data_IF_503178363610
#
_entry.id   IF_503178363610
#
_cell.length_a   1.000
_cell.length_b   1.000
_cell.length_c   1.000
_cell.angle_alpha   90.00
_cell.angle_beta   90.00
_cell.angle_gamma   90.00
#
_symmetry.space_group_name_H-M   'P 1'
#
loop_
_entity.id
_entity.type
_entity.pdbx_description
1 polymer ?
#
# COMPACT_ATOMS: atom_id res chain seq x y z
N UNK A 1 24.29 22.61 -15.29
CA UNK A 1 24.53 21.87 -16.45
C UNK A 1 24.91 19.96 -16.52
N UNK A 2 23.45 19.20 -16.39
CA UNK A 2 24.15 18.05 -15.94
C UNK A 2 24.64 16.99 -17.23
N UNK A 3 25.74 16.29 -16.94
CA UNK A 3 26.44 16.32 -17.53
C UNK A 3 26.14 15.02 -18.88
N UNK A 4 25.95 15.01 -19.95
CA UNK A 4 25.26 13.88 -20.36
C UNK A 4 26.18 12.41 -19.98
N UNK A 5 25.71 11.39 -19.77
CA UNK A 5 25.93 10.22 -19.15
C UNK A 5 27.18 9.62 -20.39
N UNK A 6 27.75 8.86 -19.52
CA UNK A 6 28.96 8.02 -21.10
C UNK A 6 28.10 6.85 -20.77
N UNK A 7 27.72 6.29 -22.23
CA UNK A 7 27.15 4.96 -22.03
C UNK A 7 28.08 3.79 -23.00
N UNK A 8 29.31 4.94 -23.59
CA UNK A 8 30.09 4.24 -24.95
C UNK A 8 31.43 3.97 -24.12
N UNK A 9 32.05 2.17 -23.62
CA UNK A 9 33.52 1.95 -23.57
C UNK A 9 34.29 2.20 -24.77
N UNK A 10 35.42 1.92 -24.60
CA UNK A 10 36.44 2.12 -25.76
C UNK A 10 36.04 1.54 -26.86
N UNK A 11 35.32 0.10 -27.05
CA UNK A 11 35.41 -0.69 -27.91
C UNK A 11 33.63 0.33 -28.98
N UNK A 12 32.72 0.31 -27.99
CA UNK A 12 31.44 0.66 -28.07
C UNK A 12 31.50 2.22 -28.73
N UNK A 13 32.53 3.06 -28.85
CA UNK A 13 32.93 3.70 -29.58
C UNK A 13 32.98 3.90 -30.88
N UNK A 14 34.02 2.69 -31.32
CA UNK A 14 33.85 2.33 -33.06
C UNK A 14 32.55 1.31 -33.78
N UNK A 15 31.85 1.20 -32.52
CA UNK A 15 30.73 0.88 -33.34
C UNK A 15 29.41 1.27 -33.14
N UNK A 16 30.41 2.88 -32.87
CA UNK A 16 28.79 3.79 -32.66
C UNK A 16 27.33 3.81 -33.19
N UNK A 17 28.03 4.32 -35.03
CA UNK A 17 27.03 4.31 -35.67
C UNK A 17 25.81 3.15 -35.91
N UNK A 18 26.43 1.81 -35.61
CA UNK A 18 25.36 0.65 -35.42
C UNK A 18 24.20 0.43 -34.37
N UNK A 19 25.18 1.11 -32.99
CA UNK A 19 24.48 1.52 -31.73
C UNK A 19 23.55 2.32 -32.25
N UNK A 20 23.63 3.64 -32.80
CA UNK A 20 22.60 4.67 -33.14
C UNK A 20 21.83 4.71 -34.15
N UNK A 21 21.92 3.31 -34.70
CA UNK A 21 20.99 2.90 -35.70
C UNK A 21 20.10 2.27 -34.92
N UNK A 22 20.20 1.25 -34.05
CA UNK A 22 19.25 0.31 -33.01
C UNK A 22 18.70 1.10 -32.43
N UNK A 23 19.54 2.11 -31.77
CA UNK A 23 18.97 3.00 -30.59
C UNK A 23 17.52 4.05 -31.44
N UNK A 24 18.02 4.42 -32.92
CA UNK A 24 16.74 5.03 -33.32
C UNK A 24 15.45 4.33 -33.97
N UNK A 25 16.11 3.02 -34.36
CA UNK A 25 14.56 2.35 -33.98
C UNK A 25 13.20 2.44 -32.74
N UNK A 26 14.38 1.91 -32.06
CA UNK A 26 13.70 1.40 -30.68
C UNK A 26 13.09 3.16 -30.19
N UNK A 27 13.85 4.67 -30.60
CA UNK A 27 13.01 5.77 -30.39
C UNK A 27 11.87 5.78 -31.39
N UNK A 28 11.86 5.11 -32.24
CA UNK A 28 11.13 5.67 -33.09
C UNK A 28 9.48 4.59 -33.56
N UNK A 29 9.59 4.01 -31.48
CA UNK A 29 8.86 2.90 -31.16
C UNK A 29 8.81 1.51 -32.10
N UNK A 30 9.81 1.39 -33.38
CA UNK A 30 9.97 -0.11 -33.70
C UNK A 30 10.67 -0.61 -33.04
N UNK A 31 9.74 -1.46 -31.74
CA UNK A 31 10.45 -2.18 -31.25
C UNK A 31 10.84 -3.81 -31.31
N UNK A 32 9.96 -4.23 -32.27
CA UNK A 32 10.67 -5.14 -32.61
C UNK A 32 11.79 -5.54 -33.83
N UNK A 33 11.86 -4.54 -34.22
CA UNK A 33 12.61 -3.96 -35.41
C UNK A 33 14.31 -3.69 -34.69
N UNK A 34 13.78 -2.77 -33.24
CA UNK A 34 15.23 -2.44 -32.58
C UNK A 34 15.51 -3.47 -32.05
N UNK A 35 14.85 -5.03 -31.09
CA UNK A 35 15.38 -6.11 -30.72
C UNK A 35 16.08 -6.70 -31.54
N UNK A 36 15.46 -7.15 -32.76
CA UNK A 36 16.24 -7.81 -33.53
C UNK A 36 17.87 -7.18 -34.13
N UNK A 37 17.32 -5.73 -34.32
CA UNK A 37 19.07 -5.10 -34.80
C UNK A 37 20.17 -5.39 -33.55
N UNK A 38 19.84 -5.19 -32.27
CA UNK A 38 20.57 -5.60 -31.24
C UNK A 38 20.47 -6.72 -30.55
N UNK A 39 20.16 -7.76 -31.05
CA UNK A 39 20.43 -9.50 -30.68
C UNK A 39 21.85 -9.42 -32.13
N UNK A 40 21.54 -8.87 -32.97
CA UNK A 40 22.64 -9.38 -33.96
C UNK A 40 24.10 -8.04 -34.04
N UNK A 41 23.60 -7.21 -33.13
CA UNK A 41 24.91 -6.50 -32.54
C UNK A 41 25.36 -7.24 -31.40
N UNK A 42 24.62 -7.64 -30.55
CA UNK A 42 25.25 -8.66 -29.52
C UNK A 42 25.87 -10.08 -29.78
N UNK A 43 25.01 -10.67 -30.99
CA UNK A 43 26.21 -11.67 -31.71
C UNK A 43 27.36 -11.45 -32.33
N UNK A 44 27.25 -10.30 -33.22
CA UNK A 44 28.17 -9.67 -34.07
C UNK A 44 29.67 -9.49 -32.90
N UNK A 45 28.85 -8.87 -31.79
CA UNK A 45 29.91 -8.30 -30.33
C UNK A 45 29.46 -8.25 -28.86
N UNK A 46 29.70 -9.69 -28.70
CA UNK A 46 29.47 -10.73 -27.81
C UNK A 46 29.82 -9.79 -26.73
N UNK A 47 30.82 -9.16 -26.10
CA UNK A 47 31.49 -8.36 -25.10
C UNK A 47 30.90 -6.48 -25.09
N UNK A 48 30.01 -5.93 -26.20
CA UNK A 48 30.05 -4.95 -25.86
C UNK A 48 28.49 -4.61 -24.79
N UNK A 49 28.80 -3.84 -24.39
CA UNK A 49 27.58 -3.52 -22.92
C UNK A 49 26.66 -2.83 -23.29
N UNK A 50 27.30 -2.01 -24.50
CA UNK A 50 25.78 -0.80 -24.67
C UNK A 50 24.68 -1.46 -26.10
N UNK A 51 25.49 -3.14 -26.57
CA UNK A 51 24.51 -3.57 -27.50
C UNK A 51 23.91 -4.10 -26.78
N UNK A 52 24.42 -4.76 -25.45
CA UNK A 52 23.74 -5.79 -24.73
C UNK A 52 22.44 -4.70 -23.60
N UNK A 53 22.89 -3.80 -23.42
CA UNK A 53 21.76 -2.58 -22.77
C UNK A 53 20.87 -2.38 -23.63
N UNK A 54 21.25 -2.35 -25.33
CA UNK A 54 20.33 -1.80 -26.18
C UNK A 54 19.03 -2.72 -26.45
N UNK A 55 19.66 -4.31 -26.28
CA UNK A 55 18.84 -5.89 -26.41
C UNK A 55 17.41 -5.33 -25.14
N UNK A 56 18.46 -5.24 -23.91
CA UNK A 56 17.76 -5.35 -22.58
C UNK A 56 16.69 -3.65 -22.40
N UNK A 57 16.85 -3.00 -23.22
CA UNK A 57 15.54 -2.09 -23.42
C UNK A 57 14.65 -1.83 -24.38
N UNK A 58 14.60 -3.17 -25.64
CA UNK A 58 14.27 -3.44 -26.02
C UNK A 58 13.55 -4.42 -25.98
N UNK A 59 13.60 -5.42 -25.32
CA UNK A 59 13.10 -6.67 -24.60
C UNK A 59 11.93 -5.49 -23.54
N UNK A 60 12.13 -4.94 -22.87
CA UNK A 60 11.60 -4.13 -21.86
C UNK A 60 10.43 -3.14 -22.19
N UNK A 61 10.72 -2.82 -23.38
CA UNK A 61 9.78 -1.74 -23.84
C UNK A 61 8.40 -2.67 -24.85
N UNK A 62 9.11 -4.43 -25.22
CA UNK A 62 8.43 -5.01 -25.84
C UNK A 62 7.50 -6.06 -24.60
N UNK A 63 7.93 -5.71 -23.49
CA UNK A 63 7.14 -6.26 -22.78
C UNK A 63 6.01 -5.68 -21.95
N UNK A 64 6.53 -4.05 -22.08
CA UNK A 64 5.14 -3.31 -22.02
C UNK A 64 4.46 -3.16 -22.77
N UNK A 65 4.71 -3.06 -24.11
CA UNK A 65 3.80 -3.68 -25.16
C UNK A 65 2.82 -4.85 -25.47
N UNK A 66 3.36 -5.86 -25.55
CA UNK A 66 2.29 -7.28 -25.00
C UNK A 66 2.31 -7.58 -23.59
N UNK A 67 2.15 -6.48 -22.71
CA UNK A 67 2.08 -6.94 -21.04
C UNK A 67 2.43 -8.28 -20.83
N UNK A 68 3.87 -8.72 -21.15
CA UNK A 68 4.21 -9.63 -20.83
C UNK A 68 5.19 -9.76 -19.74
N UNK A 69 4.83 -10.58 -18.53
CA UNK A 69 5.83 -10.97 -17.80
C UNK A 69 6.61 -11.70 -17.75
N UNK A 70 6.77 -12.56 -18.97
CA UNK A 70 8.06 -13.70 -19.33
C UNK A 70 9.33 -12.67 -20.11
N UNK A 71 8.81 -11.92 -20.81
CA UNK A 71 9.21 -11.11 -21.75
C UNK A 71 10.25 -10.05 -20.99
N UNK A 72 9.31 -9.25 -19.73
CA UNK A 72 9.94 -8.37 -18.91
C UNK A 72 10.86 -9.36 -17.80
N UNK A 73 10.90 -10.71 -18.13
CA UNK A 73 11.83 -11.49 -17.27
C UNK A 73 13.07 -12.08 -17.78
N UNK A 74 12.84 -12.07 -19.54
CA UNK A 74 13.68 -11.50 -20.27
C UNK A 74 14.93 -10.69 -20.07
N UNK A 75 14.56 -9.63 -20.11
CA UNK A 75 14.79 -7.98 -19.98
C UNK A 75 15.43 -7.80 -18.53
N UNK A 76 15.26 -8.62 -17.42
CA UNK A 76 15.84 -8.39 -16.14
C UNK A 76 16.78 -9.41 -16.20
N UNK A 77 17.02 -10.59 -16.80
CA UNK A 77 18.56 -11.27 -16.95
C UNK A 77 19.38 -10.37 -17.88
N UNK A 78 18.67 -9.50 -18.51
CA UNK A 78 20.12 -9.07 -19.82
C UNK A 78 20.18 -7.82 -19.12
N UNK A 79 19.47 -7.62 -18.61
CA UNK A 79 20.50 -6.08 -17.73
C UNK A 79 21.57 -6.69 -16.84
N UNK A 80 20.69 -7.80 -15.55
CA UNK A 80 22.36 -8.31 -15.16
C UNK A 80 23.11 -8.77 -16.03
N UNK A 81 23.27 -9.39 -17.24
CA UNK A 81 24.16 -9.70 -18.13
C UNK A 81 24.82 -8.15 -18.53
N UNK A 82 24.04 -7.32 -18.91
CA UNK A 82 25.05 -5.69 -18.75
C UNK A 82 26.14 -5.71 -17.87
N UNK A 83 25.85 -6.23 -16.46
CA UNK A 83 26.97 -5.58 -15.60
C UNK A 83 27.61 -6.88 -15.34
N UNK A 84 27.81 -7.99 -16.21
CA UNK A 84 28.90 -8.79 -15.51
C UNK A 84 29.74 -8.84 -17.14
N UNK A 85 29.19 -7.90 -18.30
CA UNK A 85 30.70 -7.75 -19.16
C UNK A 85 32.18 -6.89 -18.53
N UNK A 86 32.72 -7.13 -19.19
CA UNK A 86 34.10 -6.33 -19.64
C UNK A 86 33.97 -5.53 -19.56
N UNK A 87 34.92 -3.99 -19.01
CA UNK A 87 35.18 -2.58 -19.71
C UNK A 87 33.66 -1.89 -19.34
N UNK A 88 32.47 -2.55 -18.88
CA UNK A 88 31.08 -1.37 -18.54
C UNK A 88 31.57 -0.22 -17.98
N UNK A 89 31.20 1.11 -18.68
CA UNK A 89 31.09 2.15 -18.29
C UNK A 89 30.29 2.40 -17.41
N UNK A 90 30.57 3.43 -16.06
CA UNK A 90 30.16 3.32 -14.77
C UNK A 90 28.53 3.83 -14.76
N UNK A 91 28.16 5.01 -15.79
CA UNK A 91 27.11 5.88 -15.92
C UNK A 91 26.16 4.29 -16.49
N UNK A 92 26.59 3.63 -17.37
CA UNK A 92 25.36 2.55 -18.19
C UNK A 92 25.52 1.55 -16.94
N UNK A 93 26.42 1.12 -15.67
CA UNK A 93 25.98 -0.27 -14.95
C UNK A 93 25.07 0.72 -13.96
N UNK A 94 25.33 1.98 -13.40
CA UNK A 94 24.36 2.09 -12.62
C UNK A 94 22.82 2.41 -13.30
N UNK A 95 22.45 2.69 -14.57
CA UNK A 95 21.27 2.64 -15.33
C UNK A 95 20.67 0.70 -15.11
N UNK A 96 21.52 0.35 -15.77
CA UNK A 96 21.12 -0.96 -16.14
C UNK A 96 20.62 -1.72 -14.84
N UNK A 97 21.72 -1.32 -13.62
CA UNK A 97 21.59 -2.05 -12.13
C UNK A 97 19.96 -1.65 -11.48
N UNK A 98 20.01 0.07 -12.09
CA UNK A 98 19.25 0.55 -11.10
C UNK A 98 17.78 0.10 -12.05
N UNK A 99 17.36 -0.09 -13.77
CA UNK A 99 16.30 -0.50 -14.47
C UNK A 99 15.96 -1.95 -13.88
N UNK A 100 16.96 -2.86 -13.89
CA UNK A 100 16.48 -4.14 -13.35
C UNK A 100 16.20 -4.29 -11.83
N UNK A 101 16.81 -3.62 -11.36
CA UNK A 101 16.20 -3.63 -9.36
C UNK A 101 14.52 -2.93 -9.76
N UNK A 102 14.21 -2.03 -10.28
CA UNK A 102 12.64 -1.56 -10.57
C UNK A 102 11.86 -2.86 -11.40
N UNK A 103 12.66 -3.32 -12.68
CA UNK A 103 12.00 -4.22 -12.65
C UNK A 103 11.37 -5.58 -12.01
N UNK A 104 12.22 -5.94 -11.42
CA UNK A 104 12.08 -6.79 -10.22
C UNK A 104 11.14 -6.62 -9.19
N UNK A 105 10.97 -5.47 -9.18
CA UNK A 105 10.30 -4.96 -7.87
C UNK A 105 8.51 -5.27 -8.80
N UNK A 106 8.50 -4.33 -9.81
CA UNK A 106 7.17 -4.67 -10.75
C UNK A 106 6.55 -5.74 -10.78
N UNK A 107 8.01 -7.04 -10.83
CA UNK A 107 7.18 -8.51 -10.87
C UNK A 107 6.91 -9.06 -9.53
N UNK A 108 7.24 -8.32 -8.37
CA UNK A 108 6.85 -8.55 -7.07
C UNK A 108 8.01 -9.43 -7.00
N UNK A 109 9.16 -9.34 -7.37
CA UNK A 109 10.75 -10.06 -6.93
C UNK A 109 11.37 -9.02 -6.06
N UNK A 110 10.80 -9.00 -4.84
CA UNK A 110 11.11 -7.92 -3.67
C UNK A 110 12.35 -8.37 -3.39
N UNK A 111 12.71 -9.63 -3.26
CA UNK A 111 14.70 -10.73 -2.81
C UNK A 111 15.72 -9.91 -3.63
N UNK A 112 15.19 -10.34 -5.06
CA UNK A 112 16.13 -10.17 -6.36
C UNK A 112 16.56 -8.58 -6.02
N UNK A 113 15.37 -7.58 -5.97
CA UNK A 113 15.58 -6.19 -6.40
C UNK A 113 16.93 -5.68 -5.11
N UNK A 114 16.46 -6.52 -3.29
CA UNK A 114 17.40 -6.13 -2.64
C UNK A 114 18.90 -6.51 -2.76
N UNK A 115 18.52 -7.53 -3.64
CA UNK A 115 20.32 -8.21 -3.83
C UNK A 115 20.89 -6.81 -4.93
N UNK A 116 20.02 -6.51 -6.09
CA UNK A 116 20.43 -5.99 -6.98
C UNK A 116 21.09 -3.97 -6.72
N UNK A 117 19.82 -3.57 -5.63
CA UNK A 117 20.43 -2.26 -4.86
C UNK A 117 21.50 -2.68 -4.23
N UNK A 118 21.62 -3.53 -3.18
CA UNK A 118 22.80 -3.96 -2.82
C UNK A 118 24.69 -3.97 -3.24
N UNK A 119 24.13 -4.57 -4.13
CA UNK A 119 25.39 -4.69 -5.36
C UNK A 119 25.35 -3.11 -6.10
N UNK A 120 24.32 -2.06 -6.21
CA UNK A 120 24.46 -1.03 -6.88
C UNK A 120 25.14 -0.08 -5.59
N UNK A 121 24.58 -0.05 -4.31
CA UNK A 121 25.64 0.72 -3.39
C UNK A 121 26.46 0.48 -3.12
N UNK A 122 27.37 -1.31 -3.29
CA UNK A 122 28.55 -1.63 -2.84
C UNK A 122 29.48 -1.47 -4.14
N UNK A 123 29.32 -1.23 -5.23
CA UNK A 123 29.67 -0.43 -6.51
C UNK A 123 29.90 1.04 -6.28
N UNK A 124 28.91 1.78 -5.79
CA UNK A 124 28.60 3.13 -5.63
C UNK A 124 27.96 3.85 -4.49
N UNK A 125 29.24 3.21 -3.63
CA UNK A 125 29.06 3.93 -1.81
C UNK A 125 28.87 5.43 -1.45
N UNK A 126 29.40 6.35 -2.56
CA UNK A 126 28.91 7.74 -2.01
C UNK A 126 27.87 8.12 -2.90
N UNK A 127 27.01 7.62 -3.67
CA UNK A 127 26.00 7.86 -4.10
C UNK A 127 24.33 7.64 -3.42
N UNK A 128 24.22 8.36 -2.74
CA UNK A 128 23.02 8.33 -1.65
C UNK A 128 21.64 7.87 -2.35
N UNK A 129 21.47 8.41 -3.46
CA UNK A 129 20.29 7.82 -4.30
C UNK A 129 20.18 6.69 -4.30
N UNK A 130 20.89 5.68 -4.39
CA UNK A 130 20.71 4.44 -4.30
C UNK A 130 20.72 4.22 -2.60
N UNK A 131 21.72 4.38 -1.65
CA UNK A 131 21.01 4.49 -0.14
C UNK A 131 19.86 4.44 -0.14
N UNK A 132 18.68 5.63 -0.74
CA UNK A 132 17.48 5.67 -0.68
C UNK A 132 16.82 4.86 -1.41
N UNK A 133 16.99 4.24 -2.95
CA UNK A 133 16.79 2.96 -3.33
C UNK A 133 16.49 2.02 -2.35
N UNK A 134 18.16 1.13 -1.69
CA UNK A 134 17.95 0.11 -1.24
C UNK A 134 17.20 0.60 0.43
N UNK A 135 17.12 1.69 0.97
CA UNK A 135 15.73 1.74 2.20
C UNK A 135 14.62 1.63 1.26
N UNK A 136 14.11 2.27 0.40
CA UNK A 136 12.88 1.55 -0.09
C UNK A 136 12.98 0.27 0.00
N UNK A 137 13.74 -0.88 -0.80
CA UNK A 137 13.94 -2.24 -1.06
C UNK A 137 13.37 -3.14 0.19
N UNK A 138 14.49 -2.38 1.74
CA UNK A 138 13.85 -2.70 2.97
C UNK A 138 12.10 -2.66 3.56
N UNK A 139 11.84 -1.53 2.86
CA UNK A 139 10.65 -1.14 3.21
C UNK A 139 9.61 -1.93 2.73
N UNK A 140 9.80 -2.09 1.63
CA UNK A 140 8.76 -3.22 0.48
C UNK A 140 8.69 -4.68 1.22
N UNK A 141 9.99 -5.34 1.64
CA UNK A 141 9.80 -6.06 2.58
C UNK A 141 9.37 -6.18 3.89
N UNK A 142 9.12 -4.87 4.59
CA UNK A 142 8.89 -5.40 5.86
C UNK A 142 10.08 -5.12 7.02
N UNK A 143 10.91 -4.82 6.21
CA UNK A 143 12.31 -4.77 7.36
C UNK A 143 12.54 -3.50 7.15
N UNK A 144 11.76 -2.67 8.26
CA UNK A 144 11.97 -1.59 9.13
C UNK A 144 13.47 -1.11 10.08
N UNK A 145 13.66 -2.09 10.29
CA UNK A 145 15.07 -2.40 11.22
C UNK A 145 16.28 -1.84 10.35
N UNK A 146 16.53 -2.40 9.11
CA UNK A 146 17.61 -2.15 7.85
C UNK A 146 17.27 -0.98 7.47
N UNK A 147 16.22 -0.79 7.09
CA UNK A 147 15.69 0.59 6.09
C UNK A 147 15.82 1.85 6.98
N UNK A 148 15.86 1.71 8.63
CA UNK A 148 16.20 2.89 9.22
C UNK A 148 17.52 2.94 9.56
N UNK A 149 18.42 1.97 9.32
CA UNK A 149 19.86 2.04 9.44
C UNK A 149 20.76 2.75 8.25
N UNK A 150 19.94 2.37 7.15
CA UNK A 150 20.12 3.14 5.86
C UNK A 150 19.98 4.59 5.36
N UNK A 151 18.39 4.87 6.09
CA UNK A 151 18.36 6.58 5.83
C UNK A 151 19.26 6.74 7.01
N UNK A 152 19.42 6.82 8.41
CA UNK A 152 20.77 6.84 9.19
C UNK A 152 21.92 7.61 8.54
N UNK A 153 22.15 6.24 7.87
CA UNK A 153 23.61 6.66 7.35
C UNK A 153 23.27 7.80 6.10
N UNK A 154 22.36 7.65 5.55
CA UNK A 154 22.33 8.82 4.05
C UNK A 154 21.93 9.99 4.92
N UNK A 155 21.55 10.42 5.99
CA UNK A 155 21.40 11.77 7.22
C UNK A 155 22.60 11.96 7.82
N UNK A 156 23.45 11.12 7.89
CA UNK A 156 24.53 11.34 8.35
C UNK A 156 25.26 11.83 7.21
N UNK A 157 25.46 11.66 6.14
CA UNK A 157 26.34 11.90 4.56
C UNK A 157 25.43 13.36 4.26
N UNK A 158 24.32 13.16 4.26
CA UNK A 158 23.69 14.55 3.19
C UNK A 158 22.23 15.00 4.16
N UNK A 159 22.33 15.43 5.57
CA UNK A 159 21.53 15.90 6.80
C UNK A 159 20.23 16.88 6.43
N UNK A 160 20.14 17.53 4.76
CA UNK A 160 19.56 18.18 3.76
C UNK A 160 18.27 17.21 2.76
N UNK A 161 18.79 15.83 2.67
CA UNK A 161 17.73 14.61 1.62
C UNK A 161 16.78 14.43 1.97
N UNK A 162 15.84 15.43 1.53
CA UNK A 162 13.92 15.11 2.03
C UNK A 162 13.45 14.23 1.77
N UNK A 163 14.33 12.92 0.86
CA UNK A 163 13.97 11.48 0.30
C UNK A 163 13.91 11.42 1.64
N UNK A 164 15.35 10.75 2.11
CA UNK A 164 15.73 10.03 3.41
C UNK A 164 14.67 10.70 4.60
N UNK A 165 14.39 12.03 5.19
CA UNK A 165 14.12 12.56 6.14
C UNK A 165 12.42 12.34 5.78
N UNK A 166 11.89 11.93 4.72
CA UNK A 166 10.15 11.77 4.94
C UNK A 166 10.48 10.07 5.06
N UNK A 167 11.10 9.63 4.39
CA UNK A 167 11.02 7.88 5.09
C UNK A 167 11.51 7.90 6.31
N UNK A 168 12.70 8.15 6.96
CA UNK A 168 13.14 8.05 8.30
C UNK A 168 11.64 8.48 9.17
N UNK A 169 11.50 9.60 8.67
CA UNK A 169 10.01 9.83 9.86
C UNK A 169 8.66 8.94 9.41
N UNK A 170 8.87 8.22 8.10
CA UNK A 170 7.36 7.19 8.25
C UNK A 170 8.08 6.57 9.28
N UNK A 171 9.46 5.86 9.23
CA UNK A 171 9.57 4.52 9.92
C UNK A 171 9.37 4.78 11.57
N UNK A 172 10.12 6.07 11.72
CA UNK A 172 9.91 6.46 13.42
C UNK A 172 8.10 6.49 13.60
N UNK A 173 7.10 6.42 13.17
CA UNK A 173 5.88 6.40 13.37
C UNK A 173 5.85 5.32 13.22
N UNK A 174 5.82 4.51 12.12
CA UNK A 174 5.79 3.41 12.65
C UNK A 174 6.34 2.42 14.16
N UNK A 175 7.23 2.62 14.13
CA UNK A 175 7.67 2.58 15.50
C UNK A 175 6.83 3.08 16.87
N UNK A 176 5.75 3.87 16.65
CA UNK A 176 5.41 4.99 17.22
C UNK A 176 5.65 5.63 18.38
N UNK A 177 7.26 6.33 17.46
CA UNK A 177 7.75 7.36 17.98
C UNK A 177 6.88 9.01 17.36
N UNK A 178 6.06 8.97 17.53
CA UNK A 178 4.90 10.03 17.05
C UNK A 178 5.76 11.19 17.19
N UNK A 179 6.27 11.98 18.43
CA UNK A 179 6.83 13.26 18.07
C UNK A 179 8.09 13.19 17.71
N UNK A 180 8.69 12.06 17.36
CA UNK A 180 10.35 12.46 16.92
C UNK A 180 10.11 12.14 15.43
N UNK A 181 9.03 11.58 14.77
CA UNK A 181 8.57 11.63 13.32
C UNK A 181 8.18 12.90 12.89
N UNK A 182 7.40 13.57 13.11
CA UNK A 182 6.95 14.97 12.76
C UNK A 182 7.91 15.73 11.95
N UNK A 183 9.17 16.33 12.66
CA UNK A 183 9.59 16.99 11.93
C UNK A 183 10.70 16.63 10.54
N UNK A 184 10.90 15.60 10.90
CA UNK A 184 11.57 14.67 9.48
C UNK A 184 10.55 14.58 8.27
N UNK A 185 9.23 14.24 8.77
CA UNK A 185 8.04 14.26 8.07
C UNK A 185 8.12 15.38 6.94
N UNK A 186 7.66 16.64 8.11
CA UNK A 186 7.45 18.05 7.92
C UNK A 186 8.74 18.55 6.76
N UNK A 187 9.89 18.54 7.37
CA UNK A 187 11.21 19.08 6.49
C UNK A 187 11.25 18.39 5.39
N UNK A 188 10.77 16.85 5.66
CA UNK A 188 11.17 15.88 4.05
C UNK A 188 9.91 16.71 3.46
N UNK A 189 8.79 16.68 3.68
CA UNK A 189 7.82 16.85 2.47
C UNK A 189 8.16 19.08 2.20
N UNK A 190 8.70 19.44 3.12
CA UNK A 190 8.94 20.91 2.52
C UNK A 190 10.21 21.56 1.68
N UNK A 191 11.44 19.82 1.60
CA UNK A 191 12.33 20.36 0.86
C UNK A 191 11.86 20.52 -0.81
N UNK A 192 11.00 19.72 -0.81
CA UNK A 192 10.20 19.31 -2.55
C UNK A 192 11.08 18.59 -3.03
N UNK A 193 12.16 17.79 -2.50
CA UNK A 193 13.04 16.68 -3.29
C UNK A 193 12.21 15.70 -3.90
N UNK A 194 12.62 15.30 -5.14
CA UNK A 194 11.75 14.14 -5.75
C UNK A 194 11.92 12.97 -5.03
N UNK A 195 10.39 12.49 -5.09
CA UNK A 195 10.03 11.64 -4.18
C UNK A 195 8.82 11.63 -3.01
N UNK A 196 9.22 13.38 -2.38
CA UNK A 196 8.82 13.24 -1.17
C UNK A 196 7.21 13.52 -1.33
N UNK A 197 6.76 14.25 -2.75
CA UNK A 197 5.44 14.48 -3.08
C UNK A 197 4.75 13.57 -2.83
N UNK A 198 4.24 12.62 -1.84
CA UNK A 198 3.94 11.01 -2.13
C UNK A 198 2.68 11.51 -0.55
N UNK A 199 1.52 10.70 -1.48
CA UNK A 199 0.29 11.07 -0.43
C UNK A 199 0.49 9.96 1.51
N UNK A 200 1.00 9.55 1.15
CA UNK A 200 1.31 8.73 2.58
C UNK A 200 1.92 9.54 3.43
N UNK A 201 2.83 10.50 3.32
CA UNK A 201 3.55 11.15 4.07
C UNK A 201 2.99 12.10 4.45
N UNK A 202 1.81 12.78 3.58
CA UNK A 202 0.84 13.66 4.09
C UNK A 202 0.07 12.95 5.01
N UNK A 203 0.01 11.68 4.75
CA UNK A 203 -1.43 11.40 5.73
C UNK A 203 -0.83 10.58 6.87
N UNK A 204 0.42 10.37 7.29
CA UNK A 204 1.17 10.00 8.16
C UNK A 204 1.64 11.38 8.97
N UNK A 205 2.27 12.51 8.70
CA UNK A 205 2.42 13.69 9.35
C UNK A 205 1.36 14.31 9.70
N UNK A 206 -0.09 14.19 9.10
CA UNK A 206 -1.58 14.46 9.58
C UNK A 206 -2.09 13.85 10.63
N UNK A 207 -1.54 12.51 10.64
CA UNK A 207 -1.87 11.60 11.79
C UNK A 207 -1.42 11.56 12.78
N UNK A 208 0.72 11.86 12.59
CA UNK A 208 1.12 11.88 13.94
C UNK A 208 0.80 13.53 14.39
N UNK A 209 0.29 14.74 13.91
CA UNK A 209 0.12 15.85 14.25
C UNK A 209 -1.46 15.68 15.22
N UNK A 210 -2.06 14.83 14.91
CA UNK A 210 -3.63 14.71 15.56
C UNK A 210 -2.91 14.01 16.61
N UNK A 211 -2.45 13.11 16.70
CA UNK A 211 -2.15 12.24 17.34
C UNK A 211 -1.29 13.26 18.52
N UNK A 212 -0.71 14.11 18.90
CA UNK A 212 -0.45 14.97 19.77
C UNK A 212 -1.14 16.21 19.87
N UNK A 213 -2.11 16.14 19.63
CA UNK A 213 -3.47 17.48 19.65
C UNK A 213 -2.68 18.41 19.11
N UNK A 214 -2.11 18.52 18.10
CA UNK A 214 -1.53 19.17 17.01
C UNK A 214 -3.02 19.55 15.61
N UNK A 215 -3.69 20.90 16.14
CA UNK A 215 -4.64 21.49 15.00
C UNK A 215 -4.05 21.81 13.18
N UNK A 216 -2.49 21.69 13.12
CA UNK A 216 -1.95 22.14 11.85
C UNK A 216 -2.32 20.92 11.37
N UNK A 217 -2.03 19.50 11.51
CA UNK A 217 -2.73 18.52 10.99
C UNK A 217 -3.59 18.67 9.79
N UNK A 218 -4.88 19.34 9.96
CA UNK A 218 -5.58 19.79 8.71
C UNK A 218 -5.42 20.55 7.83
N UNK A 219 -4.00 21.27 7.93
CA UNK A 219 -3.28 22.14 6.96
C UNK A 219 -2.39 21.29 6.36
N UNK A 220 -2.03 19.98 6.26
CA UNK A 220 -1.53 19.13 5.85
C UNK A 220 -2.45 18.37 4.98
N UNK A 221 -3.19 18.10 5.78
CA UNK A 221 -4.59 17.22 4.65
C UNK A 221 -5.06 18.21 3.82
N UNK A 222 -5.32 19.25 3.94
CA UNK A 222 -6.13 20.14 2.46
C UNK A 222 -4.45 20.65 2.12
N UNK A 223 -3.45 20.45 2.13
CA UNK A 223 -2.27 20.62 0.91
C UNK A 223 -2.29 19.21 0.58
N UNK A 224 -2.32 18.16 1.04
CA UNK A 224 -2.28 16.71 0.36
C UNK A 224 -3.46 16.85 -0.65
N UNK A 225 -5.06 17.59 -0.21
CA UNK A 225 -6.22 17.51 -1.42
C UNK A 225 -5.63 18.40 -2.62
N UNK A 226 -4.74 19.30 -1.86
CA UNK A 226 -4.48 20.31 -3.26
C UNK A 226 -3.57 19.87 -3.91
N UNK A 227 -2.55 19.01 -3.52
CA UNK A 227 -1.52 18.29 -4.35
C UNK A 227 -2.76 16.89 -5.20
N UNK A 228 -3.71 16.32 -4.51
CA UNK A 228 -4.74 15.78 -5.56
C UNK A 228 -4.12 14.27 -5.19
N UNK A 229 -3.73 14.41 -3.70
CA UNK A 229 -3.20 13.02 -3.18
C UNK A 229 -4.62 12.17 -2.21
N UNK A 230 -5.45 13.01 -1.96
CA UNK A 230 -6.47 13.15 -1.26
C UNK A 230 -7.83 13.21 -1.79
N UNK A 231 -8.92 12.79 -1.77
CA UNK A 231 -10.09 12.85 -2.37
C UNK A 231 -10.71 13.62 -1.77
N UNK A 232 -10.31 14.08 -0.40
CA UNK A 232 -11.24 15.48 0.42
C UNK A 232 -10.29 15.57 1.37
N UNK A 233 -10.51 16.23 2.41
CA UNK A 233 -9.78 16.40 3.62
C UNK A 233 -9.90 15.73 4.75
N UNK A 234 -11.47 14.88 4.35
CA UNK A 234 -11.96 13.47 5.05
C UNK A 234 -11.51 12.33 4.81
N UNK A 235 -10.96 12.62 3.26
CA UNK A 235 -11.96 10.90 2.81
C UNK A 235 -10.20 11.16 2.04
N UNK A 236 -9.12 10.22 2.91
CA UNK A 236 -7.75 10.18 2.83
C UNK A 236 -7.08 8.76 2.62
N UNK A 237 -8.10 8.35 2.47
CA UNK A 237 -7.77 6.19 1.50
C UNK A 237 -6.65 6.95 0.46
N UNK A 238 -6.01 5.60 0.07
CA UNK A 238 -4.27 6.03 -0.71
C UNK A 238 -5.14 5.04 -2.01
N UNK A 239 -5.56 3.79 -2.28
CA UNK A 239 -5.76 2.90 -3.03
C UNK A 239 -7.48 3.16 -3.34
N UNK A 240 -7.56 4.41 -4.03
CA UNK A 240 -8.95 4.25 -4.59
C UNK A 240 -9.39 3.84 -6.30
N UNK A 241 -10.44 3.70 -6.16
CA UNK A 241 -11.08 3.70 -7.73
C UNK A 241 -11.54 5.65 -7.75
N UNK A 242 -11.72 6.28 -8.91
CA UNK A 242 -11.92 7.52 -9.21
C UNK A 242 -13.17 7.56 -9.74
N UNK A 243 -13.79 8.42 -9.10
CA UNK A 243 -15.73 8.70 -9.55
C UNK A 243 -16.93 7.99 -8.54
N UNK A 244 -16.19 6.87 -7.56
CA UNK A 244 -17.30 6.16 -6.69
C UNK A 244 -17.87 7.45 -5.77
N UNK A 245 -18.96 7.27 -5.95
CA UNK A 245 -20.28 8.42 -5.26
C UNK A 245 -19.39 8.55 -3.48
N UNK A 246 -19.27 9.29 -3.04
CA UNK A 246 -18.43 9.61 -1.81
C UNK A 246 -19.55 9.95 -0.95
N UNK A 247 -19.70 9.23 0.10
CA UNK A 247 -20.64 10.05 1.42
C UNK A 247 -19.66 9.55 2.88
N UNK A 248 -20.21 10.06 3.75
CA UNK A 248 -20.07 9.13 5.21
C UNK A 248 -20.58 8.62 5.61
N UNK A 249 -21.54 8.44 5.42
CA UNK A 249 -22.94 7.64 5.83
C UNK A 249 -23.52 7.05 4.89
N UNK A 250 -24.50 5.74 4.75
CA UNK A 250 -25.05 5.05 3.93
C UNK A 250 -26.14 4.40 4.26
N UNK A 251 -27.27 4.58 4.28
CA UNK A 251 -28.63 3.90 4.40
C UNK A 251 -28.87 2.61 3.68
N UNK A 252 -29.11 1.33 3.81
CA UNK A 252 -29.36 -0.09 3.24
C UNK A 252 -29.67 0.27 1.50
N UNK A 253 -30.61 1.29 1.45
CA UNK A 253 -31.21 1.65 0.03
C UNK A 253 -30.12 1.73 -0.82
N UNK A 254 -29.30 3.04 -0.45
CA UNK A 254 -28.40 3.83 -1.10
C UNK A 254 -27.60 2.91 -1.77
N UNK A 255 -26.78 1.73 -0.49
CA UNK A 255 -25.83 0.50 -0.98
C UNK A 255 -26.28 -0.18 -1.98
N UNK A 256 -28.09 -0.38 -2.13
CA UNK A 256 -28.76 -1.52 -3.29
C UNK A 256 -28.70 -2.85 -2.34
N UNK A 257 -27.73 -3.42 -1.13
CA UNK A 257 -27.37 -4.74 -0.76
C UNK A 257 -28.44 -4.81 0.84
N UNK A 258 -29.45 -4.74 0.08
CA UNK A 258 -31.12 -4.65 1.46
C UNK A 258 -31.20 -6.03 1.70
N UNK A 259 -31.01 -6.69 1.05
CA UNK A 259 -31.32 -8.29 1.38
C UNK A 259 -29.76 -8.50 2.72
N UNK A 260 -28.85 -8.27 2.07
CA UNK A 260 -27.98 -8.78 3.21
C UNK A 260 -27.89 -7.85 4.19
N UNK A 261 -28.35 -6.29 4.48
CA UNK A 261 -29.44 -5.52 5.87
C UNK A 261 -29.86 -6.86 6.29
N UNK A 262 -31.12 -6.97 5.75
CA UNK A 262 -32.50 -7.94 6.24
C UNK A 262 -31.95 -8.83 7.00
N UNK A 263 -30.67 -9.67 6.17
CA UNK A 263 -30.84 -10.87 6.64
C UNK A 263 -29.76 -10.78 7.96
N UNK A 264 -28.77 -10.12 7.98
CA UNK A 264 -27.75 -9.57 9.23
C UNK A 264 -28.74 -9.08 10.31
N UNK A 265 -29.63 -8.13 10.05
CA UNK A 265 -30.83 -7.46 11.32
C UNK A 265 -31.73 -8.78 11.59
N UNK A 266 -32.59 -9.78 11.10
CA UNK A 266 -33.08 -10.60 10.95
C UNK A 266 -32.38 -12.31 11.87
N UNK A 267 -31.31 -12.46 11.37
CA UNK A 267 -30.28 -13.56 12.13
C UNK A 267 -29.54 -12.62 13.09
N UNK A 268 -29.12 -11.65 13.86
CA UNK A 268 -28.68 -10.78 14.58
C UNK A 268 -28.11 -11.55 16.18
N UNK A 269 -29.60 -12.12 16.81
CA UNK A 269 -28.99 -13.15 17.71
C UNK A 269 -28.58 -14.52 17.53
N UNK A 270 -28.35 -15.05 16.58
CA UNK A 270 -27.28 -16.16 16.36
C UNK A 270 -26.45 -16.00 15.90
N UNK A 271 -25.82 -14.21 15.58
CA UNK A 271 -24.98 -13.83 14.72
C UNK A 271 -24.41 -13.57 16.52
N UNK A 272 -24.50 -12.51 17.56
CA UNK A 272 -23.89 -12.63 18.44
C UNK A 272 -23.72 -13.91 19.36
N UNK A 273 -24.69 -14.69 19.49
CA UNK A 273 -24.39 -16.02 20.39
C UNK A 273 -23.57 -16.88 20.03
N UNK A 274 -22.71 -16.91 18.64
CA UNK A 274 -21.83 -17.79 18.26
C UNK A 274 -20.41 -16.65 18.23
N UNK A 275 -20.86 -15.36 18.29
CA UNK A 275 -19.23 -14.30 18.73
C UNK A 275 -19.19 -14.39 20.31
N UNK A 276 -19.92 -14.42 21.04
CA UNK A 276 -20.20 -14.90 22.85
C UNK A 276 -19.70 -16.43 22.74
N UNK A 277 -20.09 -17.58 22.36
CA UNK A 277 -19.80 -18.68 22.63
C UNK A 277 -18.25 -18.84 22.38
N UNK A 278 -17.26 -17.97 21.21
CA UNK A 278 -16.25 -18.09 21.34
C UNK A 278 -15.61 -16.93 22.28
N UNK A 279 -16.10 -15.96 22.56
CA UNK A 279 -15.49 -15.19 23.66
C UNK A 279 -15.36 -15.92 25.03
N UNK A 280 -16.24 -17.02 25.08
CA UNK A 280 -16.31 -17.77 26.17
C UNK A 280 -15.54 -18.94 26.64
N UNK A 281 -15.13 -19.63 25.31
CA UNK A 281 -14.85 -20.93 25.40
C UNK A 281 -13.94 -20.94 24.30
N UNK A 282 -12.78 -20.05 23.51
CA UNK A 282 -12.26 -20.06 22.85
C UNK A 282 -11.34 -18.51 22.72
N UNK A 283 -10.98 -17.69 23.87
CA UNK A 283 -10.38 -16.59 23.76
C UNK A 283 -9.26 -16.16 22.65
N UNK A 284 -8.51 -17.29 22.38
CA UNK A 284 -7.64 -16.60 21.70
C UNK A 284 -7.65 -16.66 20.06
N UNK A 285 -8.69 -17.34 19.94
CA UNK A 285 -9.43 -16.51 18.39
C UNK A 285 -10.03 -15.42 18.18
N UNK A 286 -10.18 -14.41 19.35
CA UNK A 286 -9.73 -12.99 19.12
C UNK A 286 -8.37 -12.52 19.61
N UNK A 287 -7.95 -11.89 17.98
CA UNK A 287 -6.53 -11.49 18.61
C UNK A 287 -6.56 -9.71 18.72
N UNK A 288 -5.65 -9.36 19.50
CA UNK A 288 -5.74 -7.40 19.48
C UNK A 288 -5.71 -6.81 18.33
N UNK A 289 -6.35 -5.93 18.17
CA UNK A 289 -5.91 -5.43 16.68
C UNK A 289 -4.67 -4.51 16.89
N UNK A 290 -3.71 -4.62 15.63
CA UNK A 290 -2.64 -4.52 15.67
C UNK A 290 -1.76 -3.32 14.67
N UNK A 291 -2.35 -2.63 14.36
CA UNK A 291 -2.57 -1.40 13.12
C UNK A 291 -1.98 -0.17 13.78
N UNK A 292 -1.94 -0.14 15.18
CA UNK A 292 -1.59 0.87 15.82
C UNK A 292 -2.63 1.94 15.82
N UNK A 293 -3.47 1.56 16.00
CA UNK A 293 -5.07 2.70 16.05
C UNK A 293 -5.47 3.24 17.59
N UNK A 294 -5.44 2.47 18.46
CA UNK A 294 -5.58 2.42 19.67
C UNK A 294 -4.96 3.69 20.71
N UNK A 295 -5.41 4.51 21.28
CA UNK A 295 -4.65 5.64 22.15
C UNK A 295 -4.44 4.66 23.35
N UNK A 296 -5.63 3.97 23.83
CA UNK A 296 -5.57 3.60 25.23
C UNK A 296 -7.16 2.35 24.90
N UNK A 297 -7.11 1.57 26.21
CA UNK A 297 -8.04 0.10 26.23
C UNK A 297 -7.62 -0.97 25.44
N UNK A 298 -8.94 -1.93 25.46
CA UNK A 298 -8.71 -3.40 24.64
C UNK A 298 -9.47 -3.55 23.74
N UNK A 299 -9.18 -3.85 22.46
CA UNK A 299 -9.91 -3.59 21.21
C UNK A 299 -9.50 -4.61 20.73
N UNK A 300 -10.37 -6.45 20.64
CA UNK A 300 -10.05 -7.41 19.91
C UNK A 300 -10.78 -7.70 19.00
N UNK A 301 -10.29 -8.27 17.98
CA UNK A 301 -11.40 -9.04 16.28
C UNK A 301 -11.31 -10.24 16.66
N UNK A 302 -12.32 -11.39 16.02
CA UNK A 302 -12.63 -12.47 15.60
C UNK A 302 -13.05 -12.19 13.86
N UNK A 303 -11.87 -12.62 12.54
CA UNK A 303 -11.73 -12.65 11.39
C UNK A 303 -12.39 -13.90 11.03
N UNK A 304 -13.45 -13.83 9.91
CA UNK A 304 -14.25 -15.22 9.29
C UNK A 304 -13.97 -14.98 7.80
N UNK A 305 -13.45 -13.76 7.19
CA UNK A 305 -12.89 -13.58 5.98
C UNK A 305 -12.24 -12.33 6.06
N UNK A 306 -11.29 -12.19 5.36
CA UNK A 306 -9.97 -11.33 5.11
C UNK A 306 -9.72 -11.60 3.40
N UNK A 307 -9.70 -10.67 2.53
CA UNK A 307 -8.97 -10.89 1.43
C UNK A 307 -10.11 -11.31 0.65
N UNK A 308 -11.64 -11.47 1.17
CA UNK A 308 -12.11 -12.74 0.57
C UNK A 308 -12.09 -13.93 0.32
N UNK A 309 -11.12 -14.15 1.18
CA UNK A 309 -10.76 -15.36 1.80
C UNK A 309 -11.40 -15.90 3.00
N UNK A 310 -11.84 -17.19 3.25
CA UNK A 310 -12.86 -17.81 4.15
C UNK A 310 -11.73 -18.42 4.88
N UNK A 311 -11.50 -18.12 6.15
CA UNK A 311 -10.73 -18.77 7.10
C UNK A 311 -11.52 -19.91 8.30
N UNK A 312 -11.82 -21.29 7.63
CA UNK A 312 -12.03 -22.17 8.08
C UNK A 312 -12.11 -22.51 9.30
N UNK A 313 -10.58 -22.31 9.93
CA UNK A 313 -10.72 -22.36 11.21
C UNK A 313 -11.62 -21.57 12.26
N UNK A 314 -11.52 -19.86 11.82
CA UNK A 314 -12.48 -19.43 12.02
C UNK A 314 -13.93 -19.58 12.21
N UNK A 315 -14.03 -20.09 10.82
CA UNK A 315 -16.10 -20.31 10.51
C UNK A 315 -16.35 -21.78 11.75
N UNK A 316 -15.34 -22.48 12.04
CA UNK A 316 -15.85 -23.95 12.66
C UNK A 316 -15.88 -23.32 13.74
N UNK A 317 -15.74 -21.56 14.74
CA UNK A 317 -16.55 -21.47 15.81
C UNK A 317 -17.60 -20.50 15.41
N UNK A 318 -18.22 -20.23 14.84
CA UNK A 318 -19.36 -19.44 14.14
C UNK A 318 -19.45 -19.80 12.89
N UNK A 319 -20.05 -21.31 13.04
CA UNK A 319 -20.75 -22.01 11.50
C UNK A 319 -21.76 -21.81 11.08
N UNK A 320 -22.85 -21.18 11.79
CA UNK A 320 -24.09 -21.05 11.40
C UNK A 320 -24.34 -19.68 10.80
N UNK A 321 -23.48 -18.92 11.34
CA UNK A 321 -22.92 -17.39 10.70
C UNK A 321 -22.09 -17.57 9.53
N UNK A 322 -21.44 -18.26 9.37
CA UNK A 322 -20.42 -18.39 8.20
C UNK A 322 -21.94 -19.03 6.94
N UNK A 323 -22.19 -19.61 7.11
CA UNK A 323 -23.64 -20.59 6.33
C UNK A 323 -24.42 -19.34 5.75
N UNK A 324 -24.50 -18.14 6.93
CA UNK A 324 -25.58 -17.53 6.17
C UNK A 324 -24.73 -16.40 5.55
N UNK A 325 -23.30 -16.41 5.80
CA UNK A 325 -23.19 -14.71 4.87
C UNK A 325 -22.18 -15.71 3.12
N UNK A 326 -21.75 -17.17 2.77
CA UNK A 326 -21.45 -17.95 1.82
C UNK A 326 -22.63 -17.33 0.50
N UNK A 327 -24.11 -16.78 1.07
CA UNK A 327 -24.81 -16.35 0.24
C UNK A 327 -24.48 -15.02 -0.62
N UNK A 328 -23.90 -14.68 0.38
CA UNK A 328 -23.47 -12.70 -0.08
C UNK A 328 -22.37 -12.71 -0.84
N UNK A 329 -21.79 -12.71 -2.10
CA UNK A 329 -20.51 -12.60 -2.56
C UNK A 329 -20.28 -11.23 -2.56
N UNK A 330 -21.04 -10.20 -2.57
CA UNK A 330 -20.38 -9.12 -2.26
C UNK A 330 -19.55 -8.94 -1.29
N UNK A 331 -19.76 -9.43 -0.13
CA UNK A 331 -19.01 -9.11 1.31
C UNK A 331 -18.30 -10.73 1.36
N UNK A 332 -18.89 -11.63 0.92
CA UNK A 332 -17.56 -12.69 0.85
C UNK A 332 -16.56 -12.65 0.19
N UNK A 333 -16.67 -12.40 -1.27
CA UNK A 333 -16.34 -11.70 -2.23
C UNK A 333 -15.55 -10.55 -2.34
N UNK A 334 -15.09 -9.88 -1.19
CA UNK A 334 -14.51 -8.54 -1.17
C UNK A 334 -13.19 -8.23 -0.66
N UNK A 335 -12.30 -8.45 -1.67
CA UNK A 335 -10.97 -8.93 -1.54
C UNK A 335 -10.19 -7.64 -1.11
N UNK A 336 -11.26 -6.57 -0.75
CA UNK A 336 -10.18 -5.32 0.04
C UNK A 336 -11.00 -4.93 1.32
N UNK A 337 -11.58 -6.19 2.02
CA UNK A 337 -12.47 -6.13 2.80
C UNK A 337 -12.60 -7.19 3.65
N UNK A 338 -13.00 -7.30 5.27
CA UNK A 338 -12.94 -8.01 5.93
C UNK A 338 -14.32 -8.66 6.80
N UNK A 339 -14.62 -9.39 6.89
CA UNK A 339 -16.04 -10.35 7.79
C UNK A 339 -15.36 -10.79 9.59
N UNK A 340 -15.67 -9.59 10.64
CA UNK A 340 -15.01 -9.91 11.50
C UNK A 340 -15.98 -9.38 12.86
N UNK A 341 -16.03 -10.51 13.66
CA UNK A 341 -16.69 -9.80 15.11
C UNK A 341 -15.42 -8.84 15.65
N UNK A 342 -15.98 -8.00 16.22
CA UNK A 342 -15.02 -6.48 17.17
C UNK A 342 -15.48 -6.58 18.47
N UNK A 343 -14.65 -7.06 19.63
CA UNK A 343 -14.99 -6.51 20.94
C UNK A 343 -13.74 -5.10 21.72
N UNK A 344 -14.89 -4.43 22.32
CA UNK A 344 -14.31 -3.44 22.92
C UNK A 344 -14.27 -3.29 23.86
N UNK A 345 -13.61 -2.82 25.03
CA UNK A 345 -13.74 -2.78 26.95
C UNK A 345 -14.12 -1.16 26.97
N UNK A 346 -14.69 -1.23 27.73
CA UNK A 346 -14.35 0.16 28.77
C UNK A 346 -13.13 1.13 29.02
N UNK A 347 -12.96 2.59 28.22
CA UNK A 347 -11.85 3.09 28.72
C UNK A 347 -10.86 3.18 27.15
N UNK A 348 -12.04 2.40 26.42
CA UNK A 348 -10.95 2.20 24.81
C UNK A 348 -11.19 3.56 23.55
N UNK A 349 -10.12 4.28 23.54
CA UNK A 349 -10.20 5.09 22.65
C UNK A 349 -9.28 5.20 21.10
N UNK A 350 -10.14 4.98 19.98
CA UNK A 350 -9.23 4.66 18.75
C UNK A 350 -8.96 5.73 18.14
N UNK A 351 -7.99 6.53 17.71
CA UNK A 351 -8.32 7.44 17.26
C UNK A 351 -8.28 8.03 15.94
N UNK A 352 -8.58 8.95 15.47
CA UNK A 352 -9.10 9.39 13.84
C UNK A 352 -8.23 8.82 12.86
N UNK A 353 -8.72 7.68 12.40
CA UNK A 353 -8.21 7.42 11.12
C UNK A 353 -9.23 6.81 9.95
N UNK A 354 -8.36 6.70 8.80
CA UNK A 354 -9.12 6.30 7.34
C UNK A 354 -9.05 5.24 7.19
N UNK A 355 -9.61 4.18 6.50
CA UNK A 355 -9.49 3.25 5.60
C UNK A 355 -8.74 3.22 4.53
N UNK A 356 -7.53 2.05 4.18
CA UNK A 356 -6.64 2.01 3.22
C UNK A 356 -7.44 2.80 1.43
N UNK A 357 -8.84 2.38 1.59
CA UNK A 357 -9.39 2.28 -0.07
C UNK A 357 -10.75 2.69 0.06
N UNK A 358 -11.37 3.92 -0.76
CA UNK A 358 -12.50 3.80 -1.42
C UNK A 358 -13.34 2.51 -1.54
N UNK A 359 -12.99 1.62 -1.97
CA UNK A 359 -13.40 0.30 -2.70
C UNK A 359 -14.46 -0.68 -2.16
N UNK A 360 -14.81 0.12 -0.09
CA UNK A 360 -15.51 -1.08 0.22
C UNK A 360 -16.60 0.11 1.30
N UNK A 361 -17.73 -0.38 1.44
CA UNK A 361 -18.40 0.23 2.64
C UNK A 361 -18.46 -0.42 3.46
N UNK A 362 -18.41 -0.12 5.02
CA UNK A 362 -18.22 -0.69 6.06
C UNK A 362 -19.41 -0.90 6.71
N UNK A 363 -20.32 -2.57 6.93
CA UNK A 363 -21.14 -2.34 7.76
C UNK A 363 -20.96 -2.87 9.49
N UNK A 364 -21.38 -2.21 10.58
CA UNK A 364 -21.84 -2.66 11.14
C UNK A 364 -22.85 -2.92 11.76
N UNK A 365 -23.23 -4.32 12.29
CA UNK A 365 -24.00 -4.71 13.24
C UNK A 365 -24.13 -4.89 14.48
N UNK A 366 -24.99 -4.21 15.31
CA UNK A 366 -25.12 -4.11 16.62
C UNK A 366 -25.13 -5.57 17.38
N UNK A 367 -24.12 -6.00 18.20
CA UNK A 367 -24.70 -7.58 19.18
C UNK A 367 -24.68 -7.40 20.36
N UNK A 368 -24.05 -6.72 21.05
CA UNK A 368 -23.84 -6.62 22.49
C UNK A 368 -23.70 -4.88 22.67
N UNK A 369 -24.62 -4.13 22.95
CA UNK A 369 -24.70 -2.66 22.98
C UNK A 369 -24.70 -2.11 24.58
N UNK A 370 -23.49 -1.60 25.39
CA UNK A 370 -24.15 -0.84 26.50
C UNK A 370 -25.16 0.36 25.95
N UNK A 371 -26.08 0.77 26.74
CA UNK A 371 -26.74 1.14 26.32
C UNK A 371 -26.38 3.50 26.59
N UNK A 372 -25.11 3.36 27.16
CA UNK A 372 -24.72 4.68 27.18
C UNK A 372 -23.26 4.22 26.59
N UNK A 373 -22.01 5.38 26.27
CA UNK A 373 -20.86 5.38 26.25
C UNK A 373 -20.18 4.71 25.20
N UNK A 374 -20.89 4.51 24.18
CA UNK A 374 -20.04 3.83 23.06
C UNK A 374 -20.84 4.62 21.85
N UNK A 375 -20.07 5.28 21.01
CA UNK A 375 -19.56 6.01 19.72
C UNK A 375 -19.03 6.09 18.85
N UNK A 376 -19.59 6.06 17.27
CA UNK A 376 -18.37 6.42 16.56
C UNK A 376 -18.83 8.02 15.76
N UNK A 377 -17.65 8.68 15.24
CA UNK A 377 -17.55 9.51 14.42
C UNK A 377 -17.42 8.82 13.37
N UNK A 378 -18.06 9.58 11.89
CA UNK A 378 -17.50 9.55 10.95
C UNK A 378 -17.69 10.71 10.12
N UNK A 379 -16.51 11.60 9.67
CA UNK A 379 -16.59 12.74 9.40
C UNK A 379 -16.86 13.44 10.42
N UNK A 380 -18.03 14.56 10.02
CA UNK A 380 -18.35 15.49 10.93
C UNK A 380 -19.94 15.23 12.01
N UNK A 381 -19.97 13.33 11.61
CA UNK A 381 -21.30 13.05 12.47
C UNK A 381 -21.05 11.90 13.50
N UNK A 382 -21.75 12.32 14.48
CA UNK A 382 -21.51 10.83 15.38
C UNK A 382 -22.70 10.11 15.08
N UNK A 383 -22.68 9.04 15.34
CA UNK A 383 -23.80 8.05 15.60
C UNK A 383 -23.71 7.04 17.21
N UNK A 384 -24.53 5.93 16.98
CA UNK A 384 -24.20 5.17 18.51
C UNK A 384 -24.90 3.73 17.49
N UNK A 385 -24.46 2.40 17.67
CA UNK A 385 -24.77 1.10 17.61
C UNK A 385 -26.50 0.69 18.38
N UNK A 386 -27.31 -0.02 17.53
CA UNK A 386 -28.09 -0.04 18.32
C UNK A 386 -28.21 -2.13 18.20
N UNK A 387 -28.86 -2.72 19.58
CA UNK A 387 -28.84 -4.19 18.98
C UNK A 387 -29.01 -4.48 17.79
N UNK A 388 -28.80 -5.57 17.26
CA UNK A 388 -29.98 -5.93 15.82
C UNK A 388 -29.75 -5.06 14.95
N UNK A 389 -29.49 -4.08 14.90
CA UNK A 389 -29.17 -3.06 13.70
C UNK A 389 -28.03 -2.98 12.80
N UNK A 390 -28.17 -2.17 11.68
CA UNK A 390 -26.99 -1.89 10.57
C UNK A 390 -26.54 -0.62 10.64
N UNK A 391 -25.66 -0.09 10.75
CA UNK A 391 -25.00 1.26 10.69
C UNK A 391 -24.57 0.90 9.36
N UNK A 392 -24.30 1.64 8.54
CA UNK A 392 -23.01 1.40 7.26
C UNK A 392 -22.78 3.19 6.53
N UNK A 393 -21.13 2.86 6.94
CA UNK A 393 -20.03 4.14 6.60
C UNK A 393 -19.10 3.72 5.59
N UNK A 394 -18.32 4.66 5.08
CA UNK A 394 -17.58 4.76 4.39
C UNK A 394 -16.05 4.55 4.98
N UNK A 395 -15.85 3.59 5.45
CA UNK A 395 -14.53 4.08 6.58
C UNK A 395 -12.94 4.24 5.83
N UNK A 396 -12.94 4.82 4.29
CA UNK A 396 -12.49 5.91 3.90
C UNK A 396 -12.37 7.20 4.05
N UNK A 397 -13.98 7.46 4.92
CA UNK A 397 -13.91 9.17 5.67
C UNK A 397 -13.47 8.42 7.42
N UNK A 398 -12.47 9.95 6.95
CA UNK A 398 -11.87 10.11 8.52
C UNK A 398 -13.00 9.54 9.81
N UNK A 399 -12.41 8.29 10.43
CA UNK A 399 -13.52 8.12 11.43
C UNK A 399 -12.63 7.33 12.62
N UNK A 400 -13.55 7.99 14.18
CA UNK A 400 -12.77 8.01 15.49
C UNK A 400 -13.92 7.16 16.42
N UNK A 401 -13.87 6.31 17.66
CA UNK A 401 -14.24 5.63 18.10
C UNK A 401 -14.04 5.83 19.76
N UNK A 402 -14.79 5.72 20.20
CA UNK A 402 -14.76 6.06 21.68
C UNK A 402 -15.76 4.63 22.48
N UNK A 403 -15.51 4.13 23.57
CA UNK A 403 -15.90 2.99 24.54
C UNK A 403 -15.58 3.46 26.15
N UNK A 404 -16.89 4.54 26.46
CA UNK A 404 -16.75 5.04 28.13
C UNK A 404 -17.81 4.33 28.95
N UNK A 405 -18.20 3.13 28.28
CA UNK A 405 -19.63 2.78 29.11
C UNK A 405 -18.64 1.38 30.12
N UNK A 406 -19.69 1.14 30.94
CA UNK A 406 -19.24 0.33 31.84
C UNK A 406 -18.84 -1.17 31.70
N UNK A 407 -19.03 -1.61 30.61
CA UNK A 407 -19.92 -3.13 29.93
C UNK A 407 -18.97 -3.00 28.69
N UNK A 408 -18.58 -4.24 28.08
CA UNK A 408 -17.71 -4.35 26.54
C UNK A 408 -18.93 -4.19 25.49
N UNK A 409 -18.76 -3.41 24.75
CA UNK A 409 -19.25 -3.30 23.44
C UNK A 409 -18.71 -5.03 22.18
N UNK A 410 -19.70 -5.61 21.93
CA UNK A 410 -19.75 -6.34 21.07
C UNK A 410 -20.30 -6.02 19.59
N UNK A 411 -19.93 -5.85 18.26
CA UNK A 411 -20.12 -5.43 16.77
C UNK A 411 -19.81 -6.72 16.03
N UNK A 412 -20.49 -6.74 14.88
CA UNK A 412 -20.20 -7.65 13.94
C UNK A 412 -19.99 -7.10 12.58
N UNK A 413 -18.61 -6.74 11.91
CA UNK A 413 -18.17 -6.18 11.06
C UNK A 413 -18.33 -6.97 9.61
N UNK A 414 -19.04 -6.58 8.83
CA UNK A 414 -19.33 -6.70 7.20
C UNK A 414 -18.90 -5.61 6.23
N UNK A 415 -17.46 -6.20 5.73
CA UNK A 415 -17.12 -5.03 4.80
C UNK A 415 -17.59 -5.85 3.34
N UNK A 416 -18.19 -4.73 2.27
CA UNK A 416 -19.23 -4.79 0.88
C UNK A 416 -18.11 -3.98 0.10
N UNK A 417 -18.23 -4.93 -1.30
CA UNK A 417 -17.73 -3.86 -2.18
C UNK A 417 -18.54 -2.33 -2.32
N UNK A 418 -17.96 -1.34 -2.75
CA UNK A 418 -18.64 -0.11 -2.87
C UNK A 418 -19.92 -0.73 -4.25
N UNK A 419 -21.00 -0.04 -4.00
CA UNK A 419 -22.08 -0.82 -4.97
C UNK A 419 -22.04 -0.30 -6.50
N UNK A 420 -20.68 0.90 -6.51
CA UNK A 420 -20.65 0.97 -7.96
C UNK A 420 -19.80 0.54 -8.47
N UNK A 421 -18.77 -0.05 -8.12
CA UNK A 421 -17.83 -1.00 -8.48
C UNK A 421 -18.68 -2.06 -9.18
N UNK A 422 -18.12 -2.14 -10.99
CA UNK A 422 -18.46 -2.78 -11.69
C UNK A 422 -17.55 -4.23 -11.69
N UNK A 423 -18.18 -5.33 -12.13
CA UNK A 423 -18.19 -6.69 -12.10
C UNK A 423 -16.81 -6.88 -12.19
N UNK A 424 -16.43 -6.62 -13.40
CA UNK A 424 -15.00 -6.60 -13.72
C UNK A 424 -13.97 -5.54 -12.93
N UNK A 425 -14.16 -4.67 -12.24
CA UNK A 425 -13.30 -3.83 -11.14
C UNK A 425 -13.26 -4.89 -10.01
N UNK A 426 -14.21 -5.46 -9.64
CA UNK A 426 -14.37 -6.32 -8.26
C UNK A 426 -13.29 -7.51 -8.44
N UNK A 427 -13.21 -8.28 -9.61
CA UNK A 427 -12.47 -9.52 -9.75
C UNK A 427 -11.02 -8.78 -10.30
N UNK A 428 -10.82 -7.65 -10.90
CA UNK A 428 -9.51 -7.42 -11.57
C UNK A 428 -8.58 -6.47 -10.36
N UNK A 429 -9.25 -5.65 -9.69
CA UNK A 429 -8.92 -4.79 -8.67
C UNK A 429 -8.00 -5.69 -7.66
N UNK A 430 -6.31 -5.23 -7.54
CA UNK A 430 -5.45 -6.02 -6.40
C UNK A 430 -5.88 -6.20 -4.92
N UNK A 431 -5.96 -7.33 -4.52
CA UNK A 431 -6.55 -7.33 -2.78
C UNK A 431 -5.99 -6.29 -2.41
N UNK A 432 -6.43 -5.84 -0.48
CA UNK A 432 -5.98 -5.38 0.57
C UNK A 432 -6.31 -5.57 1.76
#
# INVERSE_FOLDING_TARGET
>A
KKKKPKLLNKFDKTIKAELDAAEKLRKKGKVEEALRAFEALVNQYPQSPRARYGKAQSEDDLAEKMRSNEMLQQAINTYDEVASLPNVPSDLMKLSLKREADRQQFLGRMRGSLVTLQKLVQLFPSDTSFKNDLGVGYLLMGDNSNAKKVYEEVLSLAPNDGFAKVHYGFILKAENKIAESIPYLKEGLESGDPGTDDGRFYFHLGDALQRIGDKEAYKWYELGYQRGHFASVWQRSLYNVKGLKAQPWWTAKETGYTELVKSLEKNWKLIRDEGLAVMDKKRSLFLPEDENLREKGDWSQFTLWQQGRKNENSCKGAPKTCALLERFPEATGCRRGQIKYSVMHPGTHVWPHTGPTNCRLRMHLGLVIPKEGCRIRCAQENRTWEEGKVLIFDDSFEHEVWQDAESYRLIFIVDVWHPELTAQQRRTLPAI
#
